data_IF_644415056492
#
_entry.id   IF_644415056492
#
_cell.length_a   1.000
_cell.length_b   1.000
_cell.length_c   1.000
_cell.angle_alpha   90.00
_cell.angle_beta   90.00
_cell.angle_gamma   90.00
#
_symmetry.space_group_name_H-M   'P 1'
#
loop_
_entity.id
_entity.type
_entity.pdbx_description
1 polymer ?
#
# COMPACT_ATOMS: atom_id res chain seq x y z
N UNK A 1 -1.67 24.47 3.57
CA UNK A 1 -2.50 23.79 3.16
C UNK A 1 -3.88 24.06 4.69
N UNK A 2 -4.84 24.11 4.37
CA UNK A 2 -5.95 23.93 5.11
C UNK A 2 -6.51 22.10 5.58
N UNK A 3 -6.34 22.23 6.98
CA UNK A 3 -6.23 20.88 7.29
C UNK A 3 -7.87 21.06 7.81
N UNK A 4 -8.49 21.72 7.85
CA UNK A 4 -10.16 22.08 8.60
C UNK A 4 -10.69 20.61 7.18
N UNK A 5 -10.19 20.88 6.05
CA UNK A 5 -11.02 20.41 5.02
C UNK A 5 -10.07 19.67 3.59
N UNK A 6 -9.38 19.70 4.52
CA UNK A 6 -8.58 18.26 3.75
C UNK A 6 -7.50 17.65 4.49
N UNK A 7 -7.17 16.32 4.77
CA UNK A 7 -6.52 15.64 5.48
C UNK A 7 -5.14 15.59 4.60
N UNK A 8 -4.46 15.67 5.43
CA UNK A 8 -3.05 15.53 4.62
C UNK A 8 -2.30 14.22 4.52
N UNK A 9 -1.87 13.36 3.21
CA UNK A 9 -2.05 12.42 3.01
C UNK A 9 -0.28 12.07 2.32
N UNK A 10 0.24 11.42 3.08
CA UNK A 10 1.92 11.30 3.00
C UNK A 10 1.55 9.88 2.37
N UNK A 11 1.86 10.06 0.72
CA UNK A 11 2.43 8.49 0.28
C UNK A 11 3.17 8.13 -0.45
N UNK A 12 3.93 7.16 -0.45
CA UNK A 12 5.23 6.41 -1.01
C UNK A 12 4.76 5.72 -2.09
N UNK A 13 5.82 5.91 -3.50
CA UNK A 13 5.92 5.23 -4.43
C UNK A 13 6.86 4.29 -4.37
N UNK A 14 6.61 2.91 -3.84
CA UNK A 14 7.80 2.08 -4.03
C UNK A 14 8.58 1.94 -5.82
N UNK A 15 7.64 2.04 -6.96
CA UNK A 15 8.29 1.98 -7.96
C UNK A 15 8.99 0.46 -7.98
N UNK A 16 10.08 0.02 -9.16
CA UNK A 16 10.45 -1.30 -9.07
C UNK A 16 11.32 -1.90 -8.15
N UNK A 17 11.11 -1.61 -6.84
CA UNK A 17 12.42 -1.72 -6.12
C UNK A 17 11.59 -2.84 -4.88
N UNK A 18 12.43 -3.41 -4.08
CA UNK A 18 12.21 -4.85 -3.14
C UNK A 18 11.14 -5.73 -3.26
N UNK A 19 12.36 -6.85 -2.86
CA UNK A 19 11.16 -8.12 -2.97
C UNK A 19 10.35 -8.49 -2.02
N UNK A 20 9.00 -9.23 -1.79
CA UNK A 20 8.89 -9.81 -0.51
C UNK A 20 9.43 -9.88 1.00
N UNK A 21 10.70 -10.39 0.82
CA UNK A 21 11.47 -10.46 1.72
C UNK A 21 12.00 -9.36 2.38
N UNK A 22 12.43 -8.66 1.53
CA UNK A 22 12.85 -7.00 1.79
C UNK A 22 11.48 -5.88 2.15
N UNK A 23 10.54 -6.52 1.35
CA UNK A 23 8.96 -5.57 2.06
C UNK A 23 8.93 -6.47 3.49
N UNK A 24 9.23 -7.26 4.05
CA UNK A 24 9.05 -7.70 5.17
C UNK A 24 10.21 -6.69 6.51
N UNK A 25 11.15 -6.92 5.58
CA UNK A 25 12.18 -5.92 6.69
C UNK A 25 11.63 -4.96 7.27
N UNK A 26 11.77 -4.36 6.01
CA UNK A 26 11.40 -2.44 5.81
C UNK A 26 10.28 -2.20 6.80
N UNK A 27 9.18 -3.02 6.33
CA UNK A 27 7.97 -2.55 7.36
C UNK A 27 7.84 -3.45 8.63
N UNK A 28 8.93 -3.63 9.25
CA UNK A 28 9.70 -4.48 10.76
C UNK A 28 10.00 -2.62 11.24
N UNK A 29 10.69 -2.18 10.47
CA UNK A 29 11.66 -1.45 10.67
C UNK A 29 10.52 -0.16 10.74
N UNK A 30 9.98 0.23 9.53
CA UNK A 30 8.93 1.19 9.24
C UNK A 30 7.79 1.38 10.39
N UNK A 31 7.18 0.22 10.77
CA UNK A 31 6.18 0.08 11.85
C UNK A 31 6.78 0.74 13.02
N UNK A 32 7.77 0.17 13.53
CA UNK A 32 8.56 1.21 14.73
C UNK A 32 8.83 2.31 14.51
N UNK A 33 9.07 2.99 13.73
CA UNK A 33 8.93 4.73 13.24
C UNK A 33 7.33 5.25 13.37
N UNK A 34 6.75 4.76 13.29
CA UNK A 34 5.53 5.26 12.97
C UNK A 34 5.20 6.79 14.28
N UNK A 35 4.63 7.45 14.20
CA UNK A 35 4.63 8.22 14.58
C UNK A 35 3.19 8.24 15.66
N UNK A 36 2.73 8.43 16.83
CA UNK A 36 1.13 8.22 17.14
C UNK A 36 0.02 9.14 17.31
N UNK A 37 0.76 10.15 16.40
CA UNK A 37 -0.45 11.46 15.73
C UNK A 37 -1.15 11.01 15.01
N UNK A 38 -2.24 11.38 15.05
CA UNK A 38 -3.14 11.04 13.56
C UNK A 38 -3.49 12.16 12.58
N UNK A 39 -2.61 13.33 12.65
CA UNK A 39 -2.72 14.16 11.69
C UNK A 39 -2.56 14.13 10.21
N UNK A 40 -2.00 13.09 9.92
CA UNK A 40 -1.79 12.42 8.69
C UNK A 40 -2.66 10.86 7.80
N UNK A 41 -2.84 10.78 7.05
CA UNK A 41 -2.95 9.53 6.38
C UNK A 41 -1.93 9.24 5.96
N UNK A 42 -1.39 7.62 5.85
CA UNK A 42 0.15 7.42 5.56
C UNK A 42 -0.26 5.93 4.68
N UNK A 43 0.10 6.22 3.24
CA UNK A 43 0.01 5.24 1.90
C UNK A 43 1.34 4.62 1.26
N UNK A 44 1.65 3.19 1.41
CA UNK A 44 2.54 2.54 0.78
C UNK A 44 1.99 2.13 -0.19
N UNK A 45 2.42 2.47 -1.68
CA UNK A 45 2.14 2.13 -3.25
C UNK A 45 3.35 1.14 -3.28
N UNK A 46 3.10 -0.42 -3.01
CA UNK A 46 4.08 -1.34 -3.60
C UNK A 46 3.97 -2.44 -4.96
N UNK A 47 5.11 -3.09 -5.11
CA UNK A 47 5.15 -4.02 -6.34
C UNK A 47 4.04 -4.78 -6.12
N UNK A 48 3.19 -5.17 -7.08
CA UNK A 48 2.18 -6.38 -6.87
C UNK A 48 2.51 -7.30 -5.81
N UNK A 49 3.77 -8.16 -6.07
CA UNK A 49 4.18 -9.13 -5.73
C UNK A 49 4.24 -9.11 -4.04
N UNK A 50 4.80 -7.74 -3.65
CA UNK A 50 4.58 -7.01 -2.41
C UNK A 50 3.33 -7.25 -1.61
N UNK A 51 2.52 -6.87 -1.64
CA UNK A 51 1.31 -6.58 -1.61
C UNK A 51 0.67 -7.38 -0.32
N UNK A 52 0.79 -8.62 -0.67
CA UNK A 52 0.65 -9.83 0.33
C UNK A 52 1.14 -9.40 1.88
N UNK A 53 2.58 -9.47 1.54
CA UNK A 53 3.48 -9.58 2.60
C UNK A 53 3.60 -7.88 3.20
N UNK A 54 3.00 -7.02 2.54
CA UNK A 54 3.09 -5.81 3.23
C UNK A 54 1.14 -5.52 3.80
N UNK A 55 0.65 -6.24 3.05
CA UNK A 55 -1.04 -5.69 3.97
C UNK A 55 -0.55 -6.61 5.30
N UNK A 56 0.22 -7.60 5.45
CA UNK A 56 0.27 -8.37 6.46
C UNK A 56 0.84 -7.51 7.85
N UNK A 57 1.83 -6.68 7.05
CA UNK A 57 2.78 -6.06 8.34
C UNK A 57 2.23 -5.46 8.79
N UNK A 58 0.97 -4.59 8.18
CA UNK A 58 0.41 -3.52 8.35
C UNK A 58 -0.45 -3.33 9.19
N UNK A 59 -1.18 -4.22 9.28
CA UNK A 59 -2.87 -5.04 9.41
C UNK A 59 -3.20 -4.06 10.70
N UNK A 60 -2.54 -4.16 11.57
CA UNK A 60 -2.67 -3.00 13.12
C UNK A 60 -2.22 -2.01 12.88
N UNK A 61 -1.75 -1.02 12.03
CA UNK A 61 -1.30 0.14 11.85
C UNK A 61 -2.58 0.57 10.96
N UNK A 62 -2.41 2.41 10.89
CA UNK A 62 -3.14 2.92 10.18
C UNK A 62 -2.67 3.22 8.44
N UNK A 63 -1.59 2.63 8.39
CA UNK A 63 -0.73 2.81 7.26
C UNK A 63 -2.01 1.81 5.77
N UNK A 64 -2.38 2.55 4.62
CA UNK A 64 -2.74 1.54 3.85
C UNK A 64 -1.64 1.41 2.78
N UNK A 65 -1.90 0.12 2.31
CA UNK A 65 -1.23 -0.63 1.04
C UNK A 65 -1.78 -0.35 -0.07
N UNK A 66 -1.33 0.08 -0.93
CA UNK A 66 -2.13 0.53 -2.48
C UNK A 66 -0.73 -0.31 -3.46
N UNK A 67 -1.89 -0.33 -4.70
CA UNK A 67 -1.00 -1.08 -5.85
C UNK A 67 0.13 0.29 -6.58
N UNK A 68 0.48 -0.14 -7.54
CA UNK A 68 1.23 0.89 -8.02
C UNK A 68 0.60 1.14 -9.97
N UNK A 69 -0.34 0.19 -9.71
CA UNK A 69 -0.43 -0.47 -11.42
C UNK A 69 -2.22 -1.06 -11.32
N UNK A 70 -3.37 -1.16 -11.86
CA UNK A 70 -4.30 -1.71 -11.50
C UNK A 70 -4.99 -1.58 -12.97
N UNK A 71 -5.95 -2.51 -13.69
CA UNK A 71 -6.51 -2.78 -14.89
C UNK A 71 -8.19 -2.44 -14.58
N UNK A 72 -9.07 -2.12 -15.48
CA UNK A 72 -10.96 -1.17 -15.04
C UNK A 72 -11.28 -2.48 -15.58
N UNK A 73 -10.65 -3.32 -16.09
CA UNK A 73 -11.44 -4.24 -16.15
C UNK A 73 -11.46 -5.44 -14.86
N UNK A 74 -12.66 -6.50 -14.90
CA UNK A 74 -12.70 -6.92 -14.01
C UNK A 74 -12.49 -8.28 -13.64
N UNK A 75 -12.12 -8.57 -15.19
CA UNK A 75 -11.66 -9.82 -15.31
C UNK A 75 -11.21 -10.10 -16.77
N UNK A 76 -10.95 -10.84 -17.68
CA UNK A 76 -10.48 -11.24 -19.10
C UNK A 76 -9.19 -11.70 -19.24
N UNK A 77 -8.81 -11.56 -20.77
CA UNK A 77 -7.45 -11.91 -21.12
C UNK A 77 -6.25 -10.75 -20.95
N UNK A 78 -6.31 -10.41 -20.21
CA UNK A 78 -5.44 -9.58 -19.77
C UNK A 78 -3.96 -10.01 -19.34
N UNK A 79 -3.14 -10.49 -19.77
CA UNK A 79 -2.51 -11.42 -19.02
C UNK A 79 -1.30 -10.22 -18.37
N UNK A 80 -0.69 -10.92 -17.22
CA UNK A 80 -0.13 -9.86 -16.58
C UNK A 80 -0.47 -8.49 -15.47
N UNK A 81 -1.79 -8.34 -16.02
CA UNK A 81 -2.31 -7.53 -15.64
C UNK A 81 -3.17 -7.57 -14.18
N UNK A 82 -3.97 -6.64 -13.16
CA UNK A 82 -4.17 -7.03 -11.74
C UNK A 82 -5.37 -6.04 -12.12
N UNK A 83 -6.83 -6.57 -11.74
CA UNK A 83 -7.85 -6.40 -11.86
C UNK A 83 -8.41 -5.34 -10.25
N UNK A 84 -9.04 -4.00 -9.88
CA UNK A 84 -9.31 -4.04 -8.62
C UNK A 84 -10.06 -4.58 -7.74
N UNK A 85 -10.69 -5.71 -7.96
CA UNK A 85 -11.61 -6.24 -6.92
C UNK A 85 -10.40 -7.33 -6.37
N UNK A 86 -8.94 -7.96 -7.50
CA UNK A 86 -8.13 -8.39 -6.88
C UNK A 86 -7.75 -7.70 -5.57
N UNK A 87 -7.25 -6.59 -5.75
CA UNK A 87 -6.38 -5.96 -5.19
C UNK A 87 -6.84 -5.57 -4.09
N UNK A 88 -8.25 -4.92 -3.91
CA UNK A 88 -9.24 -4.86 -2.65
C UNK A 88 -9.17 -6.12 -1.80
N UNK A 89 -9.42 -7.47 -1.97
CA UNK A 89 -9.19 -8.61 -1.88
C UNK A 89 -7.89 -9.05 -1.03
N UNK A 90 -6.86 -8.64 -2.02
CA UNK A 90 -5.54 -8.51 -1.10
C UNK A 90 -5.54 -7.59 -0.04
N UNK A 91 -6.27 -6.70 -0.13
CA UNK A 91 -6.45 -5.69 1.48
C UNK A 91 -5.96 -4.74 0.87
N UNK A 92 -5.75 -4.10 -0.44
CA UNK A 92 -5.24 -2.94 -0.60
C UNK A 92 -6.36 -1.73 -0.50
N UNK A 93 -6.08 -0.74 -0.28
CA UNK A 93 -7.36 0.48 0.39
C UNK A 93 -7.14 1.89 -0.93
#
# INVERSE_FOLDING_TARGET
MNRKYRKTVIAGNWKMNKTPSETKEFMTAFKGMLPKGRWCDVALCVPAVCIPTAVRAMRETRVGIGAENCNANASGAYTGEIATNMLVDAGCK
#
